data_IF_792986673891
#
_entry.id   IF_792986673891
#
_cell.length_a   1.000
_cell.length_b   1.000
_cell.length_c   1.000
_cell.angle_alpha   90.00
_cell.angle_beta   90.00
_cell.angle_gamma   90.00
#
_symmetry.space_group_name_H-M   'P 1'
#
loop_
_entity.id
_entity.type
_entity.pdbx_description
1 polymer ?
#
# COMPACT_ATOMS: atom_id res chain seq x y z
N UNK A 1 -49.57 12.86 18.51
CA UNK A 1 -49.39 13.78 18.93
C UNK A 1 -47.91 13.58 19.05
N UNK A 2 -47.49 14.86 17.88
CA UNK A 2 -46.18 14.91 17.33
C UNK A 2 -45.14 15.55 18.30
N UNK A 3 -44.92 15.04 19.76
CA UNK A 3 -43.59 15.89 20.12
C UNK A 3 -42.37 16.32 19.19
N UNK A 4 -42.33 17.80 19.14
CA UNK A 4 -41.35 18.38 18.73
C UNK A 4 -40.11 18.45 20.03
N UNK A 5 -39.22 18.41 20.39
CA UNK A 5 -38.44 18.00 21.21
C UNK A 5 -37.18 19.19 20.54
N UNK A 6 -36.63 20.24 20.93
CA UNK A 6 -35.25 20.64 20.84
C UNK A 6 -34.11 20.39 21.33
N UNK A 7 -32.72 20.24 21.16
CA UNK A 7 -31.99 20.21 21.79
C UNK A 7 -30.76 20.92 22.24
N UNK A 8 -30.49 21.30 23.54
CA UNK A 8 -30.38 22.36 23.88
C UNK A 8 -28.59 22.27 24.98
N UNK A 9 -27.71 22.76 24.73
CA UNK A 9 -26.54 22.62 25.10
C UNK A 9 -26.70 22.57 26.81
N UNK A 10 -26.14 22.23 27.84
CA UNK A 10 -26.06 22.49 28.99
C UNK A 10 -24.71 22.15 29.58
N UNK A 11 -24.31 24.01 29.65
CA UNK A 11 -23.10 24.23 30.19
C UNK A 11 -21.91 23.35 31.36
N UNK A 12 -22.93 23.00 32.41
CA UNK A 12 -22.48 22.30 33.97
C UNK A 12 -22.70 20.83 33.43
N UNK A 13 -22.99 20.38 32.81
CA UNK A 13 -23.24 18.68 32.34
C UNK A 13 -22.26 18.59 31.02
N UNK A 14 -21.65 19.61 30.43
CA UNK A 14 -21.35 19.00 29.21
C UNK A 14 -21.45 18.47 27.85
N UNK A 15 -23.12 18.36 27.83
CA UNK A 15 -24.20 17.34 27.18
C UNK A 15 -25.39 18.23 26.45
N UNK A 16 -25.70 17.51 25.30
CA UNK A 16 -27.10 18.03 25.10
C UNK A 16 -27.90 17.19 25.63
N UNK A 17 -29.20 18.24 25.82
CA UNK A 17 -29.95 17.55 26.33
C UNK A 17 -31.34 17.74 26.29
N UNK A 18 -32.68 16.95 26.06
CA UNK A 18 -33.53 17.13 24.60
C UNK A 18 -34.89 18.01 25.62
N UNK A 19 -35.43 18.84 25.49
CA UNK A 19 -36.39 19.54 26.04
C UNK A 19 -37.81 19.51 25.24
N UNK A 20 -39.10 19.09 25.52
CA UNK A 20 -40.31 18.82 25.24
C UNK A 20 -40.70 20.70 25.30
N UNK A 21 -40.75 21.18 23.97
CA UNK A 21 -41.38 22.25 23.95
C UNK A 21 -43.17 22.13 23.61
N UNK A 22 -43.89 22.29 25.15
CA UNK A 22 -45.23 21.91 25.06
C UNK A 22 -45.80 23.64 24.45
N UNK A 23 -45.83 23.51 22.50
CA UNK A 23 -46.78 24.11 22.27
C UNK A 23 -48.08 23.84 22.77
N UNK A 24 -49.16 25.21 23.06
CA UNK A 24 -50.21 24.88 23.35
C UNK A 24 -51.03 25.40 21.67
N UNK A 25 -51.88 23.84 21.10
CA UNK A 25 -53.13 23.87 20.30
C UNK A 25 -54.08 24.76 20.19
N UNK A 26 -53.57 25.89 19.77
CA UNK A 26 -54.95 27.44 19.59
C UNK A 26 -56.08 27.14 18.36
N UNK A 27 -57.16 26.60 19.19
CA UNK A 27 -58.36 26.02 18.35
C UNK A 27 -59.05 27.64 17.57
N UNK A 28 -59.63 27.25 16.31
CA UNK A 28 -60.32 28.18 15.81
C UNK A 28 -61.65 28.54 15.77
N UNK A 29 -61.88 29.68 16.13
CA UNK A 29 -63.57 29.58 15.78
C UNK A 29 -64.06 30.49 15.43
N UNK A 30 -65.23 30.32 14.86
CA UNK A 30 -65.96 31.01 14.10
C UNK A 30 -66.26 31.17 12.65
N UNK A 31 -67.55 30.43 12.45
CA UNK A 31 -68.59 30.82 11.37
C UNK A 31 -69.67 30.80 12.31
N UNK A 32 -70.58 32.07 11.89
CA UNK A 32 -71.53 32.32 11.81
C UNK A 32 -72.14 33.78 11.43
N UNK A 33 -72.35 33.64 10.10
CA UNK A 33 -73.07 35.24 9.38
C UNK A 33 -74.74 34.65 9.73
N UNK A 34 -75.45 35.20 10.17
CA UNK A 34 -77.10 35.14 10.29
C UNK A 34 -77.29 36.69 9.25
N UNK A 35 -78.39 36.42 8.87
CA UNK A 35 -79.37 36.84 8.30
C UNK A 35 -79.99 38.39 8.95
N UNK A 36 -79.97 39.22 8.02
CA UNK A 36 -81.24 40.44 8.62
C UNK A 36 -81.47 40.86 7.22
N UNK A 37 -83.10 40.87 6.90
CA UNK A 37 -84.07 41.61 5.91
C UNK A 37 -83.74 42.99 5.72
N UNK A 38 -83.99 43.29 4.86
CA UNK A 38 -84.69 45.06 4.41
C UNK A 38 -85.18 44.99 2.89
N UNK A 39 -86.69 45.33 2.90
CA UNK A 39 -87.44 45.11 1.77
C UNK A 39 -87.87 47.15 1.29
N UNK A 40 -87.66 47.16 0.33
CA UNK A 40 -87.54 48.45 -0.59
C UNK A 40 -88.24 48.14 -1.78
N UNK A 41 -89.85 47.95 -2.56
CA UNK A 41 -90.51 48.80 -2.93
C UNK A 41 -89.70 48.84 -4.52
N UNK A 42 -90.86 48.61 -5.51
CA UNK A 42 -91.03 48.87 -6.69
C UNK A 42 -91.72 50.31 -7.04
N UNK A 43 -90.55 50.98 -7.89
CA UNK A 43 -91.49 52.26 -8.63
C UNK A 43 -90.19 52.58 -9.97
N UNK A 44 -90.85 52.09 -10.85
CA UNK A 44 -91.92 52.36 -11.96
C UNK A 44 -91.52 53.75 -12.27
N UNK A 45 -91.08 53.73 -13.25
CA UNK A 45 -90.72 54.86 -14.01
C UNK A 45 -89.41 54.75 -15.38
N UNK A 46 -89.72 54.84 -16.68
CA UNK A 46 -89.05 54.70 -17.37
C UNK A 46 -88.93 56.17 -17.77
N UNK A 47 -87.32 56.96 -16.87
CA UNK A 47 -87.10 58.34 -18.13
C UNK A 47 -86.19 58.20 -19.06
N UNK A 48 -86.64 58.68 -20.09
CA UNK A 48 -85.53 58.85 -21.17
C UNK A 48 -84.32 59.81 -20.56
N UNK A 49 -83.21 58.74 -20.84
CA UNK A 49 -82.36 59.44 -20.62
C UNK A 49 -81.54 60.65 -22.04
N UNK A 50 -81.76 62.09 -21.67
CA UNK A 50 -81.51 63.28 -22.43
C UNK A 50 -79.66 62.94 -22.83
N UNK A 51 -79.70 62.55 -23.61
CA UNK A 51 -77.79 62.61 -23.71
C UNK A 51 -77.93 63.61 -24.22
N UNK A 52 -77.63 64.30 -23.47
CA UNK A 52 -76.50 65.72 -23.94
C UNK A 52 -75.54 65.45 -25.41
N UNK A 53 -75.39 66.21 -26.41
CA UNK A 53 -74.67 65.81 -27.12
C UNK A 53 -73.31 65.36 -27.28
N UNK A 54 -73.05 64.28 -27.24
CA UNK A 54 -71.73 63.37 -26.85
C UNK A 54 -70.87 63.95 -27.93
N UNK A 55 -69.74 65.07 -27.73
CA UNK A 55 -68.73 65.47 -28.98
C UNK A 55 -67.74 64.49 -28.92
N UNK A 56 -68.62 63.05 -30.03
CA UNK A 56 -67.35 62.34 -30.35
C UNK A 56 -66.40 62.79 -31.55
N UNK A 57 -64.94 62.20 -31.53
CA UNK A 57 -64.29 63.16 -32.26
C UNK A 57 -64.85 62.39 -33.49
N UNK A 58 -63.76 63.20 -34.94
CA UNK A 58 -64.30 62.65 -36.47
C UNK A 58 -63.91 61.09 -36.34
N UNK A 59 -64.64 60.42 -36.73
CA UNK A 59 -64.61 59.11 -36.80
C UNK A 59 -64.85 57.95 -36.00
N UNK A 60 -65.00 58.53 -34.44
CA UNK A 60 -65.40 57.62 -33.25
C UNK A 60 -67.12 56.97 -32.90
N UNK A 61 -66.73 56.14 -32.22
CA UNK A 61 -68.37 55.59 -31.86
C UNK A 61 -68.85 54.99 -30.81
N UNK A 62 -69.59 55.02 -30.32
CA UNK A 62 -70.07 53.90 -29.22
C UNK A 62 -71.49 53.26 -29.48
N UNK A 63 -71.44 52.00 -29.14
CA UNK A 63 -72.74 50.84 -30.01
C UNK A 63 -72.74 50.27 -28.68
N UNK A 64 -74.27 50.12 -28.39
CA UNK A 64 -74.92 49.99 -27.61
C UNK A 64 -75.64 49.00 -28.11
N UNK A 65 -75.41 47.19 -27.26
CA UNK A 65 -76.91 46.36 -28.09
C UNK A 65 -77.73 46.08 -26.84
N UNK A 66 -78.89 46.31 -26.89
CA UNK A 66 -80.07 45.73 -26.26
C UNK A 66 -80.56 44.37 -26.50
N UNK A 67 -79.54 43.01 -25.36
CA UNK A 67 -80.07 41.78 -25.85
C UNK A 67 -81.42 42.04 -25.20
N UNK A 68 -82.57 42.11 -24.61
CA UNK A 68 -83.49 42.21 -24.26
C UNK A 68 -84.68 42.26 -25.86
N UNK A 69 -83.95 43.51 -26.57
CA UNK A 69 -84.93 43.70 -27.80
C UNK A 69 -84.79 42.45 -28.87
N UNK A 70 -85.40 41.41 -28.50
CA UNK A 70 -86.01 40.37 -29.69
C UNK A 70 -86.21 40.63 -31.20
N UNK A 71 -86.50 40.23 -31.92
CA UNK A 71 -86.93 40.72 -33.32
C UNK A 71 -88.08 41.03 -33.40
N UNK A 72 -89.04 42.20 -33.12
CA UNK A 72 -90.43 43.07 -32.58
C UNK A 72 -90.18 44.09 -33.84
N UNK A 73 -89.12 44.32 -34.73
CA UNK A 73 -89.43 44.79 -36.04
C UNK A 73 -89.68 44.28 -37.57
N UNK A 74 -90.27 44.12 -38.38
CA UNK A 74 -90.62 43.57 -39.20
C UNK A 74 -89.50 42.66 -40.01
N UNK A 75 -88.62 43.27 -39.65
CA UNK A 75 -86.94 42.57 -41.02
C UNK A 75 -85.86 41.83 -40.02
N UNK A 76 -86.44 41.75 -38.85
CA UNK A 76 -85.39 40.70 -37.91
C UNK A 76 -84.20 41.46 -37.35
N UNK A 77 -84.24 42.44 -37.34
CA UNK A 77 -83.00 43.01 -36.34
C UNK A 77 -83.15 43.94 -35.03
N UNK A 78 -82.15 43.10 -34.71
CA UNK A 78 -82.11 43.37 -32.91
C UNK A 78 -81.81 44.88 -32.87
N UNK A 79 -82.30 45.56 -32.08
CA UNK A 79 -82.36 47.10 -32.01
C UNK A 79 -81.56 47.65 -30.95
N UNK A 80 -80.15 47.59 -31.61
CA UNK A 80 -78.89 48.41 -31.31
C UNK A 80 -79.29 49.77 -31.40
N UNK A 81 -78.23 50.56 -30.50
CA UNK A 81 -77.93 52.25 -30.56
C UNK A 81 -76.48 52.52 -30.99
N UNK A 82 -76.38 52.58 -32.15
CA UNK A 82 -74.96 53.69 -32.76
C UNK A 82 -74.98 55.01 -32.85
N UNK A 83 -73.61 55.46 -31.93
CA UNK A 83 -73.68 57.02 -32.48
C UNK A 83 -72.28 57.37 -32.76
N UNK A 84 -72.37 58.04 -34.28
CA UNK A 84 -70.66 57.93 -34.67
C UNK A 84 -70.76 59.19 -34.79
N UNK A 85 -69.41 59.93 -34.94
CA UNK A 85 -69.03 61.84 -35.13
C UNK A 85 -69.92 61.93 -36.20
N UNK A 86 -70.66 61.59 -36.81
CA UNK A 86 -72.01 63.26 -37.22
C UNK A 86 -72.88 63.10 -36.43
N UNK A 87 -72.94 62.77 -35.35
CA UNK A 87 -74.40 62.59 -34.35
C UNK A 87 -75.62 62.10 -34.70
N UNK A 88 -75.26 61.15 -35.68
CA UNK A 88 -76.78 60.37 -36.08
C UNK A 88 -76.95 59.23 -35.38
N UNK A 89 -78.43 58.83 -34.56
CA UNK A 89 -78.53 57.94 -33.94
C UNK A 89 -78.50 56.59 -35.49
N UNK A 90 -78.20 55.47 -35.36
CA UNK A 90 -78.45 54.64 -36.44
C UNK A 90 -79.14 53.60 -35.90
N UNK A 91 -79.84 52.32 -36.20
CA UNK A 91 -80.07 51.22 -36.18
C UNK A 91 -79.15 50.28 -36.42
N UNK A 92 -78.32 49.51 -35.36
CA UNK A 92 -77.19 48.53 -35.60
C UNK A 92 -77.84 46.86 -34.93
N UNK A 93 -77.58 46.31 -35.91
CA UNK A 93 -77.66 44.72 -36.41
C UNK A 93 -77.09 44.05 -35.20
N UNK A 94 -77.31 43.72 -34.42
CA UNK A 94 -75.91 43.56 -33.03
C UNK A 94 -76.08 41.80 -32.74
N UNK A 95 -77.18 40.95 -33.78
CA UNK A 95 -77.43 39.70 -33.95
C UNK A 95 -76.63 38.47 -34.11
N UNK A 96 -75.23 39.11 -34.29
CA UNK A 96 -73.86 37.60 -35.13
C UNK A 96 -73.04 37.80 -33.72
N UNK A 97 -72.94 38.62 -32.72
CA UNK A 97 -71.50 38.58 -31.97
C UNK A 97 -71.81 38.68 -30.29
N UNK A 98 -73.22 38.29 -29.86
CA UNK A 98 -73.49 38.23 -27.94
C UNK A 98 -72.44 39.76 -27.72
N UNK A 99 -72.22 40.87 -28.45
CA UNK A 99 -71.93 41.86 -28.14
C UNK A 99 -72.59 42.72 -26.95
N UNK A 100 -72.66 42.86 -25.48
CA UNK A 100 -73.35 44.16 -25.29
C UNK A 100 -72.86 45.45 -25.53
N UNK A 101 -71.61 45.89 -25.51
CA UNK A 101 -71.27 47.40 -25.35
C UNK A 101 -70.26 47.32 -26.05
N UNK A 102 -69.86 48.11 -27.32
CA UNK A 102 -68.37 48.61 -27.55
C UNK A 102 -68.57 50.21 -28.06
N UNK A 103 -66.71 50.58 -27.66
CA UNK A 103 -66.50 51.76 -28.07
C UNK A 103 -65.42 51.51 -28.71
N UNK A 104 -65.23 52.54 -29.96
CA UNK A 104 -64.88 52.12 -31.19
C UNK A 104 -64.18 53.23 -31.72
N UNK A 105 -62.53 53.76 -32.12
CA UNK A 105 -61.95 54.75 -32.22
C UNK A 105 -62.61 54.74 -33.87
N UNK A 106 -62.70 54.51 -34.94
CA UNK A 106 -63.46 54.35 -35.99
C UNK A 106 -64.21 53.37 -36.21
N UNK A 107 -65.26 54.25 -37.30
CA UNK A 107 -66.66 53.96 -37.77
C UNK A 107 -67.23 54.82 -39.21
N UNK A 108 -67.96 54.46 -39.93
CA UNK A 108 -68.83 54.85 -40.78
C UNK A 108 -69.84 55.45 -39.78
N UNK A 109 -70.44 56.35 -41.09
CA UNK A 109 -72.00 56.78 -40.29
C UNK A 109 -72.85 55.85 -39.92
N UNK A 110 -72.91 54.97 -40.77
CA UNK A 110 -73.75 53.74 -40.23
C UNK A 110 -73.36 52.65 -38.96
N UNK A 111 -72.67 53.26 -38.47
CA UNK A 111 -72.25 52.31 -37.05
C UNK A 111 -71.92 51.32 -37.15
N UNK A 112 -72.62 50.30 -38.12
CA UNK A 112 -71.91 48.97 -38.39
C UNK A 112 -70.87 48.51 -39.02
N UNK A 113 -70.28 48.94 -39.55
CA UNK A 113 -68.39 48.55 -40.05
C UNK A 113 -67.57 48.95 -38.65
N UNK A 114 -68.11 50.07 -37.92
CA UNK A 114 -67.00 50.47 -36.96
C UNK A 114 -65.95 49.24 -35.85
N UNK A 115 -66.56 47.95 -35.64
CA UNK A 115 -66.51 47.24 -35.13
C UNK A 115 -64.96 46.63 -35.92
N UNK A 116 -65.43 46.28 -36.80
CA UNK A 116 -63.99 45.60 -37.41
C UNK A 116 -63.26 46.33 -38.20
N UNK A 117 -63.30 47.95 -38.46
CA UNK A 117 -62.48 49.03 -38.65
C UNK A 117 -61.58 49.39 -37.30
N UNK A 118 -62.07 48.81 -36.60
CA UNK A 118 -61.33 49.46 -35.57
C UNK A 118 -59.89 49.28 -35.00
N UNK A 119 -58.88 49.99 -34.89
CA UNK A 119 -57.93 49.57 -34.26
C UNK A 119 -57.25 49.93 -33.11
N UNK A 120 -58.44 50.36 -32.29
CA UNK A 120 -58.93 50.47 -30.94
C UNK A 120 -59.74 50.34 -30.42
N UNK A 121 -60.00 49.28 -29.37
CA UNK A 121 -61.85 49.31 -29.21
C UNK A 121 -61.81 48.59 -27.81
N UNK A 122 -62.71 48.91 -26.86
CA UNK A 122 -63.52 48.42 -25.86
C UNK A 122 -64.60 47.69 -26.08
N UNK A 123 -65.00 45.99 -25.75
CA UNK A 123 -65.99 45.90 -26.30
C UNK A 123 -66.61 44.97 -24.57
N UNK A 124 -67.54 44.87 -24.46
CA UNK A 124 -67.96 44.15 -23.46
C UNK A 124 -68.82 43.10 -24.19
N UNK A 125 -68.83 41.82 -23.70
CA UNK A 125 -69.89 40.76 -23.95
C UNK A 125 -70.46 40.25 -22.94
N UNK A 126 -71.93 39.52 -23.35
CA UNK A 126 -73.14 39.12 -22.55
C UNK A 126 -72.25 37.98 -21.57
N UNK A 127 -71.35 37.36 -21.93
CA UNK A 127 -71.19 36.09 -20.93
C UNK A 127 -69.97 36.86 -20.16
N UNK A 128 -69.80 38.39 -19.77
CA UNK A 128 -69.10 38.55 -18.72
C UNK A 128 -67.20 38.82 -19.37
N UNK A 129 -67.20 38.65 -20.22
CA UNK A 129 -65.93 39.03 -21.06
C UNK A 129 -65.62 40.53 -21.24
N UNK A 130 -64.68 40.90 -21.06
CA UNK A 130 -64.04 42.25 -21.30
C UNK A 130 -62.79 42.01 -22.76
N UNK A 131 -62.67 42.32 -23.13
CA UNK A 131 -62.08 42.56 -24.49
C UNK A 131 -61.38 43.72 -24.64
N UNK A 132 -60.14 44.07 -24.58
CA UNK A 132 -59.16 44.96 -25.01
C UNK A 132 -58.57 45.36 -26.47
N UNK A 133 -59.02 45.88 -26.99
CA UNK A 133 -58.21 45.65 -29.15
C UNK A 133 -57.39 47.08 -28.93
N UNK A 134 -56.05 47.06 -29.20
CA UNK A 134 -54.90 48.03 -29.51
C UNK A 134 -54.04 46.86 -30.51
N UNK A 135 -54.44 47.19 -31.53
CA UNK A 135 -53.52 47.01 -32.65
C UNK A 135 -51.89 47.70 -32.83
N UNK A 136 -51.05 48.48 -31.88
CA UNK A 136 -50.03 48.57 -31.23
C UNK A 136 -50.09 48.47 -29.57
N UNK A 137 -50.24 47.48 -29.28
CA UNK A 137 -50.74 47.12 -28.10
C UNK A 137 -51.70 47.59 -27.07
N UNK A 138 -51.83 47.78 -25.36
CA UNK A 138 -52.53 48.62 -24.54
C UNK A 138 -51.24 48.67 -23.43
N UNK A 139 -51.20 49.97 -23.27
CA UNK A 139 -50.39 51.09 -22.35
C UNK A 139 -51.74 50.97 -20.93
N UNK A 140 -51.25 50.39 -20.07
CA UNK A 140 -51.93 50.42 -18.72
C UNK A 140 -50.78 51.50 -17.70
N UNK A 141 -51.31 52.93 -17.27
CA UNK A 141 -50.23 53.61 -16.47
C UNK A 141 -50.59 52.88 -15.26
N UNK A 142 -49.46 52.81 -14.29
CA UNK A 142 -49.71 52.69 -12.64
C UNK A 142 -49.77 51.28 -12.23
N UNK A 143 -50.71 51.22 -11.35
CA UNK A 143 -50.70 50.06 -10.68
C UNK A 143 -51.77 49.04 -11.62
N UNK A 144 -51.68 47.83 -11.95
CA UNK A 144 -53.09 47.33 -12.13
C UNK A 144 -53.33 45.99 -11.47
N UNK A 145 -54.69 46.03 -10.38
CA UNK A 145 -54.64 44.89 -9.77
C UNK A 145 -55.64 43.51 -10.15
N UNK A 146 -54.75 42.48 -10.16
CA UNK A 146 -55.26 41.63 -10.52
C UNK A 146 -56.14 40.50 -9.86
N UNK A 147 -56.51 41.06 -8.29
CA UNK A 147 -57.31 40.06 -7.34
C UNK A 147 -57.45 39.32 -7.79
N UNK A 148 -56.27 38.25 -7.66
CA UNK A 148 -55.64 36.81 -7.89
C UNK A 148 -56.31 36.05 -9.09
N UNK A 149 -56.41 36.72 -10.01
CA UNK A 149 -57.23 36.58 -11.24
C UNK A 149 -55.41 35.89 -11.95
N UNK A 150 -55.61 34.62 -13.19
CA UNK A 150 -54.18 34.25 -13.81
C UNK A 150 -54.10 34.98 -15.15
N UNK A 151 -53.20 35.55 -15.70
CA UNK A 151 -52.58 35.56 -16.78
C UNK A 151 -52.37 34.89 -17.66
N UNK A 152 -52.96 34.27 -18.50
CA UNK A 152 -52.81 33.53 -19.66
C UNK A 152 -52.73 33.80 -20.95
N UNK A 153 -52.19 32.87 -21.65
CA UNK A 153 -51.72 32.99 -22.94
C UNK A 153 -50.71 33.94 -23.44
N UNK A 154 -49.88 34.15 -22.23
CA UNK A 154 -48.46 35.06 -21.92
C UNK A 154 -47.57 34.82 -22.93
N UNK A 155 -47.28 35.44 -23.95
CA UNK A 155 -45.94 34.73 -25.36
C UNK A 155 -44.87 34.85 -24.10
N UNK A 156 -43.61 34.06 -24.93
CA UNK A 156 -42.42 33.54 -23.89
C UNK A 156 -41.68 35.07 -23.93
N UNK A 157 -41.32 35.69 -23.08
CA UNK A 157 -41.03 37.43 -22.44
C UNK A 157 -39.24 36.89 -22.91
N UNK A 158 -38.91 37.88 -23.63
CA UNK A 158 -37.34 37.68 -24.03
C UNK A 158 -36.15 37.97 -22.82
N UNK A 159 -35.72 36.75 -22.73
CA UNK A 159 -34.19 36.55 -21.29
C UNK A 159 -33.55 37.20 -21.84
N UNK A 160 -33.19 38.26 -21.54
CA UNK A 160 -31.57 39.47 -21.78
C UNK A 160 -31.76 40.42 -20.63
N UNK A 161 -30.23 40.36 -20.35
CA UNK A 161 -30.07 42.10 -19.79
C UNK A 161 -31.30 42.73 -19.75
N UNK A 162 -31.76 43.66 -18.80
CA UNK A 162 -32.70 44.87 -18.88
C UNK A 162 -34.00 44.71 -19.36
N UNK A 163 -34.07 43.33 -19.73
CA UNK A 163 -35.62 42.70 -20.11
C UNK A 163 -37.04 43.80 -18.91
N UNK A 164 -37.97 43.94 -19.17
CA UNK A 164 -39.27 44.49 -18.87
C UNK A 164 -40.39 43.45 -19.43
N UNK A 165 -39.97 42.25 -20.33
CA UNK A 165 -41.27 41.38 -20.29
C UNK A 165 -41.23 40.37 -19.37
N UNK A 166 -42.70 40.16 -19.36
CA UNK A 166 -42.96 39.36 -18.37
C UNK A 166 -43.14 37.84 -19.09
N UNK A 167 -42.69 36.96 -17.92
CA UNK A 167 -42.16 35.88 -18.05
C UNK A 167 -43.29 34.45 -17.75
N UNK A 168 -43.07 34.03 -18.80
CA UNK A 168 -44.26 32.83 -18.38
C UNK A 168 -43.80 31.60 -17.68
N UNK A 169 -44.90 30.53 -17.18
CA UNK A 169 -44.09 29.39 -16.71
C UNK A 169 -43.42 28.54 -17.35
N UNK A 170 -43.45 28.45 -18.82
CA UNK A 170 -42.82 27.59 -19.48
C UNK A 170 -40.81 28.07 -19.41
N UNK A 171 -41.00 28.78 -19.42
CA UNK A 171 -39.63 29.55 -19.47
C UNK A 171 -39.36 29.51 -17.76
N UNK A 172 -39.69 29.57 -16.76
CA UNK A 172 -39.69 29.25 -14.88
C UNK A 172 -39.44 27.71 -15.25
N UNK A 173 -40.39 27.04 -15.62
CA UNK A 173 -40.67 25.69 -15.20
C UNK A 173 -38.92 24.70 -16.56
N UNK A 174 -38.31 25.50 -17.67
CA UNK A 174 -36.90 24.79 -17.99
C UNK A 174 -35.78 25.35 -17.14
N UNK A 175 -35.99 26.81 -16.53
CA UNK A 175 -34.95 26.77 -15.56
C UNK A 175 -35.05 25.72 -13.90
N UNK A 176 -36.42 25.79 -13.93
CA UNK A 176 -36.68 24.70 -12.25
C UNK A 176 -35.84 23.14 -12.78
N UNK A 177 -36.13 22.91 -14.46
CA UNK A 177 -35.43 21.41 -14.78
C UNK A 177 -34.26 21.28 -14.75
N UNK A 178 -33.27 22.69 -15.37
CA UNK A 178 -32.15 22.51 -14.84
C UNK A 178 -31.42 22.81 -13.22
N UNK A 179 -31.63 23.01 -12.64
CA UNK A 179 -32.07 23.44 -11.06
C UNK A 179 -32.45 21.89 -10.54
N UNK A 180 -32.90 21.20 -11.19
CA UNK A 180 -33.54 19.67 -10.94
C UNK A 180 -31.84 19.04 -11.17
N UNK A 181 -31.95 19.40 -12.44
CA UNK A 181 -30.54 18.72 -12.50
C UNK A 181 -29.12 18.63 -12.19
N UNK A 182 -29.21 19.93 -11.81
CA UNK A 182 -27.75 20.55 -10.75
C UNK A 182 -28.28 19.55 -9.20
N UNK A 183 -28.88 19.37 -8.91
CA UNK A 183 -29.36 18.73 -7.10
C UNK A 183 -29.47 17.23 -7.61
N UNK A 184 -29.54 16.65 -8.39
CA UNK A 184 -28.86 15.12 -8.82
C UNK A 184 -27.89 15.48 -9.17
N UNK A 185 -26.65 15.95 -9.77
CA UNK A 185 -25.77 16.18 -9.93
C UNK A 185 -24.90 16.18 -8.76
N UNK A 186 -25.39 17.33 -7.86
CA UNK A 186 -24.52 17.70 -6.10
C UNK A 186 -24.60 16.29 -5.50
N UNK A 187 -26.13 15.62 -5.61
CA UNK A 187 -26.38 13.91 -4.57
C UNK A 187 -25.48 13.03 -5.13
N UNK A 188 -25.13 12.86 -6.47
CA UNK A 188 -24.01 12.14 -6.91
C UNK A 188 -22.49 12.26 -6.79
N UNK A 189 -22.37 13.75 -6.63
CA UNK A 189 -21.03 13.83 -6.00
C UNK A 189 -20.54 13.88 -4.51
N UNK A 190 -21.73 13.75 -3.75
CA UNK A 190 -21.72 13.55 -2.30
C UNK A 190 -21.61 11.68 -2.17
N UNK A 191 -22.46 11.27 -2.81
CA UNK A 191 -22.05 9.75 -2.72
C UNK A 191 -20.64 9.28 -3.01
N UNK A 192 -20.08 9.78 -4.16
CA UNK A 192 -18.62 9.67 -4.59
C UNK A 192 -17.55 10.21 -3.39
N UNK A 193 -17.66 11.08 -2.92
CA UNK A 193 -17.20 11.84 -1.44
C UNK A 193 -17.46 10.85 -0.81
N UNK A 194 -18.40 10.32 0.03
CA UNK A 194 -18.68 9.57 0.94
C UNK A 194 -17.68 8.07 0.94
N UNK A 195 -17.98 7.17 -0.74
CA UNK A 195 -17.50 5.96 -0.95
C UNK A 195 -15.73 6.55 -1.03
N UNK A 196 -15.03 7.79 -1.55
CA UNK A 196 -13.93 7.90 -1.26
C UNK A 196 -13.46 8.47 -0.07
N UNK A 197 -13.87 8.82 0.83
CA UNK A 197 -14.01 8.56 2.16
C UNK A 197 -14.21 7.27 2.87
N UNK A 198 -14.42 6.43 2.32
CA UNK A 198 -14.46 5.12 3.01
C UNK A 198 -13.38 4.50 2.42
N UNK A 199 -12.95 4.11 1.66
CA UNK A 199 -12.06 4.01 0.57
C UNK A 199 -10.67 4.66 1.27
N UNK A 200 -9.98 5.49 1.74
CA UNK A 200 -9.20 6.60 1.87
C UNK A 200 -9.11 6.43 3.64
N UNK A 201 -9.85 5.70 4.41
CA UNK A 201 -10.18 5.13 5.74
C UNK A 201 -9.06 3.94 5.67
N UNK A 202 -9.69 2.84 4.64
CA UNK A 202 -9.50 1.61 4.71
C UNK A 202 -7.92 1.52 4.18
N UNK A 203 -7.53 2.18 3.30
CA UNK A 203 -5.90 2.84 2.73
C UNK A 203 -5.29 2.86 4.20
N UNK A 204 -5.71 3.82 4.83
CA UNK A 204 -5.07 4.62 6.15
C UNK A 204 -4.92 3.14 7.21
N UNK A 205 -5.74 2.51 7.44
CA UNK A 205 -6.18 0.93 8.31
C UNK A 205 -5.06 0.30 7.76
N UNK A 206 -4.68 0.12 6.87
CA UNK A 206 -3.75 -0.71 5.59
C UNK A 206 -2.45 -0.26 6.08
N UNK A 207 -1.98 1.23 5.78
CA UNK A 207 -1.08 1.61 5.87
C UNK A 207 -0.39 1.26 7.45
N UNK A 208 -1.04 1.97 8.34
CA UNK A 208 -1.14 1.48 9.70
C UNK A 208 -0.48 -0.01 10.08
N UNK A 209 -1.40 -1.18 9.28
CA UNK A 209 -0.60 -2.10 9.93
C UNK A 209 0.60 -2.74 8.87
N UNK A 210 0.69 -2.29 7.89
CA UNK A 210 1.52 -2.54 7.51
C UNK A 210 3.06 -1.54 8.24
N UNK A 211 2.97 -0.40 8.41
CA UNK A 211 4.02 0.33 9.55
C UNK A 211 4.45 -0.54 10.68
N UNK A 212 3.01 -1.42 11.45
CA UNK A 212 3.71 -2.65 12.58
C UNK A 212 4.37 -3.54 12.42
N UNK A 213 3.78 -4.03 11.14
CA UNK A 213 4.59 -5.17 10.29
C UNK A 213 5.80 -4.95 10.03
N UNK A 214 6.55 -3.87 9.78
CA UNK A 214 7.75 -3.49 9.47
C UNK A 214 8.22 -3.23 10.68
N UNK A 215 7.72 -2.57 11.59
CA UNK A 215 8.74 -2.39 12.87
C UNK A 215 9.06 -3.64 13.56
N UNK A 216 7.78 -4.98 13.43
CA UNK A 216 7.79 -5.95 14.20
C UNK A 216 9.09 -6.98 13.30
N UNK A 217 8.73 -6.67 12.18
CA UNK A 217 9.97 -7.17 11.02
C UNK A 217 11.55 -7.06 11.50
N UNK A 218 11.75 -5.49 11.53
CA UNK A 218 12.88 -4.64 11.77
C UNK A 218 12.96 -5.01 13.75
N UNK A 219 12.54 -5.53 14.15
CA UNK A 219 13.07 -6.17 15.29
C UNK A 219 13.12 -7.41 15.64
N UNK A 220 12.19 -8.20 14.76
CA UNK A 220 12.98 -9.58 14.40
C UNK A 220 14.31 -10.08 14.10
N UNK A 221 14.84 -9.32 13.03
CA UNK A 221 16.44 -9.11 12.43
C UNK A 221 16.99 -8.36 13.33
N UNK A 222 16.60 -7.31 14.06
CA UNK A 222 17.82 -6.64 15.06
C UNK A 222 17.90 -7.99 15.72
N UNK A 223 17.12 -8.48 16.52
CA UNK A 223 17.14 -9.29 18.11
C UNK A 223 17.01 -10.51 17.21
N UNK A 224 17.50 -10.74 15.68
CA UNK A 224 17.95 -12.30 15.50
C UNK A 224 17.14 -13.45 15.83
N UNK A 225 15.62 -13.26 15.89
CA UNK A 225 14.61 -14.23 15.92
C UNK A 225 13.96 -14.92 14.90
N UNK A 226 13.89 -15.06 13.64
CA UNK A 226 13.45 -14.67 12.52
C UNK A 226 14.72 -14.93 11.20
N UNK A 227 14.87 -15.30 10.35
CA UNK A 227 15.21 -15.85 8.98
C UNK A 227 16.21 -17.06 9.51
N UNK A 228 17.14 -17.12 8.30
CA UNK A 228 18.23 -18.52 8.52
C UNK A 228 19.02 -18.85 10.11
N UNK A 229 19.71 -17.93 10.37
CA UNK A 229 21.05 -17.60 11.14
C UNK A 229 20.04 -17.06 12.41
N UNK A 230 19.81 -17.47 13.52
CA UNK A 230 18.73 -17.15 14.89
C UNK A 230 19.35 -17.31 15.99
N UNK A 231 19.37 -16.32 16.86
CA UNK A 231 19.70 -16.75 18.24
C UNK A 231 18.82 -16.96 19.25
N UNK A 232 18.77 -18.92 19.70
CA UNK A 232 17.94 -18.86 20.75
C UNK A 232 17.58 -18.00 21.63
N UNK A 233 16.58 -18.06 22.15
CA UNK A 233 16.27 -16.89 23.28
C UNK A 233 16.80 -17.54 24.55
N UNK A 234 15.97 -18.73 25.15
CA UNK A 234 16.84 -19.25 26.14
C UNK A 234 18.40 -20.07 26.31
N UNK A 235 18.76 -20.48 25.22
CA UNK A 235 19.94 -21.08 25.51
C UNK A 235 21.08 -20.23 24.87
N UNK A 236 20.81 -19.05 24.23
CA UNK A 236 21.23 -17.93 23.70
C UNK A 236 22.21 -18.60 22.58
N UNK A 237 22.02 -19.83 21.73
CA UNK A 237 23.00 -20.29 21.31
C UNK A 237 22.35 -19.80 19.92
N UNK A 238 23.79 -19.21 18.97
CA UNK A 238 23.66 -19.12 17.03
C UNK A 238 23.12 -20.54 16.52
N UNK A 239 22.02 -20.46 16.07
CA UNK A 239 21.76 -21.64 15.13
C UNK A 239 22.09 -21.50 13.71
N UNK A 240 22.43 -21.80 12.52
CA UNK A 240 21.93 -21.68 11.38
C UNK A 240 21.22 -22.66 10.66
N UNK A 241 19.98 -22.63 10.26
CA UNK A 241 19.17 -23.58 10.00
C UNK A 241 18.53 -24.67 10.14
N UNK A 242 18.50 -24.47 11.69
CA UNK A 242 18.80 -25.57 12.25
C UNK A 242 16.81 -26.47 11.78
N UNK A 243 16.28 -25.84 11.19
CA UNK A 243 14.78 -26.35 10.77
C UNK A 243 14.73 -27.03 9.61
N UNK A 244 15.60 -27.02 8.87
CA UNK A 244 15.86 -27.02 7.68
C UNK A 244 16.66 -28.53 7.57
N UNK A 245 16.46 -29.19 6.16
CA UNK A 245 17.66 -30.08 5.83
C UNK A 245 18.69 -29.43 5.09
N UNK A 246 19.66 -30.37 5.09
CA UNK A 246 21.09 -30.26 4.47
C UNK A 246 22.28 -30.64 4.89
N UNK A 247 23.57 -30.79 4.90
CA UNK A 247 24.54 -31.45 5.12
C UNK A 247 25.63 -30.48 4.87
N UNK A 248 25.47 -29.43 4.10
CA UNK A 248 26.50 -28.87 4.26
C UNK A 248 26.59 -26.96 3.82
N UNK A 249 27.18 -26.73 5.21
CA UNK A 249 27.62 -24.78 4.99
C UNK A 249 28.71 -24.57 4.48
N UNK A 250 28.88 -23.94 2.92
CA UNK A 250 29.93 -23.40 2.35
C UNK A 250 30.04 -22.40 2.87
N UNK A 251 31.15 -22.15 2.80
CA UNK A 251 31.77 -20.75 3.51
C UNK A 251 32.41 -19.79 2.46
N UNK A 252 32.77 -20.47 1.51
CA UNK A 252 33.23 -19.61 -0.11
C UNK A 252 32.22 -18.12 -0.57
N UNK A 253 33.08 -17.07 -1.06
CA UNK A 253 32.51 -16.13 -1.19
C UNK A 253 33.29 -15.90 -3.12
N UNK A 254 33.02 -14.30 -3.50
CA UNK A 254 33.38 -14.21 -4.56
C UNK A 254 34.83 -14.05 -5.00
N UNK A 255 35.42 -13.95 -3.52
CA UNK A 255 37.28 -13.94 -3.55
C UNK A 255 37.56 -15.58 -3.27
N UNK A 256 36.82 -15.99 -3.19
CA UNK A 256 37.00 -17.92 -3.30
C UNK A 256 37.13 -18.17 -1.75
N UNK A 257 37.58 -19.20 -0.76
CA UNK A 257 37.70 -19.46 0.57
C UNK A 257 37.90 -18.78 1.81
N UNK A 258 37.14 -18.73 2.94
CA UNK A 258 37.28 -17.86 3.78
C UNK A 258 37.87 -18.08 5.19
N UNK A 259 38.63 -17.46 5.68
CA UNK A 259 39.26 -18.08 7.14
C UNK A 259 37.84 -17.85 8.14
N UNK A 260 37.69 -18.88 8.84
CA UNK A 260 37.10 -18.70 10.10
C UNK A 260 37.35 -18.61 11.01
N UNK A 261 37.29 -17.48 11.49
CA UNK A 261 38.05 -16.77 12.95
C UNK A 261 37.48 -16.62 14.03
N UNK A 262 37.80 -16.74 15.42
CA UNK A 262 36.85 -16.56 16.54
C UNK A 262 36.47 -18.28 17.01
N UNK A 263 37.30 -19.07 16.95
CA UNK A 263 36.69 -20.31 16.97
C UNK A 263 37.70 -20.69 18.57
N UNK A 264 36.51 -20.89 19.09
CA UNK A 264 36.82 -21.08 20.63
C UNK A 264 37.59 -22.67 20.74
N UNK A 265 38.57 -23.30 21.11
CA UNK A 265 39.22 -24.58 20.96
C UNK A 265 38.20 -25.50 21.42
N UNK A 266 37.74 -26.51 20.28
CA UNK A 266 36.98 -27.94 20.34
C UNK A 266 37.38 -28.39 21.40
N UNK A 267 36.14 -29.52 21.97
CA UNK A 267 36.37 -30.72 22.85
C UNK A 267 37.26 -31.87 21.72
N UNK A 268 38.19 -32.58 22.30
CA UNK A 268 39.22 -33.73 21.90
C UNK A 268 38.78 -34.90 22.51
N UNK A 269 37.84 -35.49 21.74
CA UNK A 269 37.42 -36.97 22.68
C UNK A 269 36.83 -37.42 21.18
N UNK A 270 36.10 -38.95 20.92
CA UNK A 270 35.70 -39.95 20.08
C UNK A 270 34.49 -39.09 19.79
N UNK A 271 33.65 -38.24 20.20
CA UNK A 271 32.09 -38.07 19.69
C UNK A 271 32.38 -36.71 19.49
N UNK A 272 32.94 -35.90 19.39
CA UNK A 272 33.03 -34.55 18.80
C UNK A 272 32.48 -33.91 18.19
N UNK A 273 31.81 -33.22 17.79
CA UNK A 273 31.40 -32.58 16.76
C UNK A 273 31.74 -31.07 16.80
N UNK A 274 33.06 -30.51 17.50
CA UNK A 274 32.78 -29.02 17.05
C UNK A 274 34.36 -29.09 16.33
N UNK A 275 34.24 -27.69 15.58
CA UNK A 275 35.59 -27.76 15.24
C UNK A 275 36.84 -27.53 15.93
N UNK A 276 37.97 -27.68 15.51
CA UNK A 276 39.18 -27.79 15.61
C UNK A 276 40.12 -26.38 15.92
N UNK A 277 40.74 -25.33 16.48
CA UNK A 277 41.06 -24.42 16.07
C UNK A 277 42.88 -24.36 15.79
N UNK A 278 43.43 -23.83 15.18
CA UNK A 278 45.32 -23.70 14.77
C UNK A 278 45.80 -24.00 15.98
N UNK A 279 45.42 -23.06 17.19
CA UNK A 279 46.35 -24.08 18.52
C UNK A 279 46.45 -25.35 19.15
N UNK A 280 45.23 -25.80 18.63
CA UNK A 280 45.02 -27.20 18.80
C UNK A 280 46.02 -28.05 18.03
N UNK A 281 45.51 -27.82 16.47
CA UNK A 281 46.28 -28.46 15.89
C UNK A 281 48.01 -27.86 15.98
N UNK A 282 48.20 -27.02 16.22
CA UNK A 282 49.62 -26.54 16.84
C UNK A 282 50.43 -27.33 17.61
N UNK A 283 49.94 -27.53 18.43
CA UNK A 283 50.05 -28.56 19.99
C UNK A 283 50.42 -30.04 19.34
N UNK A 284 49.45 -30.12 18.79
CA UNK A 284 49.70 -31.56 18.40
C UNK A 284 51.13 -31.72 17.07
N UNK A 285 51.43 -30.75 16.26
CA UNK A 285 52.99 -30.24 15.59
C UNK A 285 53.57 -30.33 16.56
N UNK A 286 53.69 -30.18 17.44
CA UNK A 286 54.54 -29.43 18.41
C UNK A 286 55.47 -31.05 18.48
N UNK A 287 54.39 -31.97 19.18
CA UNK A 287 54.65 -33.43 20.41
C UNK A 287 55.38 -33.88 18.90
N UNK A 288 54.63 -33.74 17.63
CA UNK A 288 54.96 -34.44 16.63
C UNK A 288 56.74 -34.41 16.19
N UNK A 289 56.98 -32.92 15.65
CA UNK A 289 58.40 -32.52 15.61
C UNK A 289 59.50 -33.10 16.70
N UNK A 290 58.86 -32.99 18.22
CA UNK A 290 59.78 -33.45 18.93
C UNK A 290 59.88 -35.61 19.10
N UNK A 291 59.10 -36.05 18.50
CA UNK A 291 59.29 -37.43 17.92
C UNK A 291 59.92 -37.38 16.89
N UNK A 292 60.14 -36.78 15.48
CA UNK A 292 61.37 -36.77 14.86
C UNK A 292 62.38 -36.19 15.36
N UNK A 293 62.68 -35.43 16.32
CA UNK A 293 63.96 -34.89 16.72
C UNK A 293 64.35 -36.46 17.94
N UNK A 294 63.73 -37.10 18.78
CA UNK A 294 63.52 -38.20 19.37
C UNK A 294 64.18 -39.73 18.32
N UNK A 295 63.51 -39.36 17.12
CA UNK A 295 63.95 -40.82 16.21
C UNK A 295 65.24 -40.37 15.56
N UNK A 296 65.23 -38.92 15.07
CA UNK A 296 66.67 -38.64 14.71
C UNK A 296 68.20 -38.89 15.61
N UNK A 297 68.21 -38.78 17.34
CA UNK A 297 68.80 -39.19 18.10
C UNK A 297 69.16 -40.59 17.94
N UNK A 298 67.95 -41.87 18.29
CA UNK A 298 68.20 -42.80 18.00
C UNK A 298 68.91 -43.31 16.72
N UNK A 299 68.40 -43.03 15.55
CA UNK A 299 69.14 -43.41 14.59
C UNK A 299 71.16 -43.10 14.78
N UNK A 300 71.06 -42.05 15.04
CA UNK A 300 72.78 -41.49 15.37
C UNK A 300 73.08 -42.67 16.54
N UNK A 301 72.43 -42.69 17.07
CA UNK A 301 73.02 -43.94 18.61
C UNK A 301 73.03 -45.00 17.82
N UNK A 302 72.29 -45.57 16.96
CA UNK A 302 72.51 -47.10 16.27
C UNK A 302 73.28 -47.00 15.11
N UNK A 303 73.55 -45.67 14.51
CA UNK A 303 74.72 -45.88 13.85
C UNK A 303 76.01 -45.90 14.48
N UNK A 304 76.27 -45.11 15.57
CA UNK A 304 77.42 -45.13 16.73
C UNK A 304 77.48 -46.74 17.10
N UNK A 305 76.59 -47.07 17.40
CA UNK A 305 76.64 -48.59 17.90
C UNK A 305 77.29 -50.00 16.94
N UNK A 306 76.79 -49.52 15.34
CA UNK A 306 76.93 -49.85 14.21
C UNK A 306 78.63 -50.16 13.99
N UNK A 307 79.12 -49.26 14.21
CA UNK A 307 80.66 -48.25 14.12
C UNK A 307 81.20 -49.39 15.20
N UNK A 308 81.13 -49.47 16.18
CA UNK A 308 81.53 -50.21 17.20
C UNK A 308 81.31 -51.78 17.40
N UNK A 309 80.22 -52.45 16.38
CA UNK A 309 80.04 -53.58 16.48
C UNK A 309 81.17 -53.78 15.19
N UNK A 310 81.46 -53.05 14.03
CA UNK A 310 81.86 -53.09 13.19
C UNK A 310 83.91 -53.25 13.71
N UNK A 311 84.05 -51.92 14.74
CA UNK A 311 85.41 -52.56 15.39
C UNK A 311 85.68 -53.22 15.93
N UNK A 312 84.75 -53.50 16.72
CA UNK A 312 84.82 -55.26 17.83
C UNK A 312 84.86 -56.44 16.96
N UNK A 313 84.15 -56.68 15.61
CA UNK A 313 84.41 -57.32 14.48
C UNK A 313 85.99 -57.89 14.07
N UNK A 314 86.51 -56.42 13.72
CA UNK A 314 87.54 -56.35 13.38
C UNK A 314 88.65 -56.91 14.29
N UNK A 315 88.61 -56.70 15.60
CA UNK A 315 89.90 -56.97 16.85
C UNK A 315 89.31 -58.82 16.74
N UNK A 316 88.24 -58.74 16.38
CA UNK A 316 88.09 -60.56 16.73
C UNK A 316 88.39 -60.92 15.71
N UNK A 317 88.42 -60.54 14.28
CA UNK A 317 88.90 -61.34 13.15
C UNK A 317 90.75 -60.78 13.39
N UNK A 318 91.02 -60.15 13.69
CA UNK A 318 92.82 -60.15 13.77
C UNK A 318 93.12 -60.97 15.37
N UNK A 319 92.46 -61.15 16.27
CA UNK A 319 92.84 -61.89 17.31
C UNK A 319 92.58 -63.18 16.92
N UNK A 320 91.28 -63.57 16.00
CA UNK A 320 91.48 -64.98 15.41
C UNK A 320 92.69 -65.56 14.60
N UNK A 321 93.11 -64.45 13.30
CA UNK A 321 94.62 -64.62 12.72
C UNK A 321 95.76 -65.15 13.34
N UNK A 322 96.05 -63.65 14.56
CA UNK A 322 97.03 -63.81 15.67
C UNK A 322 97.48 -65.35 16.02
N UNK A 323 95.90 -65.97 17.01
CA UNK A 323 95.90 -67.27 17.49
C UNK A 323 96.04 -67.97 16.76
N UNK A 324 96.06 -68.12 14.83
CA UNK A 324 96.21 -68.73 14.29
C UNK A 324 98.02 -69.35 13.69
N UNK A 325 98.15 -67.72 13.57
CA UNK A 325 99.38 -67.25 12.89
C UNK A 325 100.66 -68.19 14.58
N UNK A 326 100.05 -68.19 16.07
CA UNK A 326 100.63 -68.47 16.90
C UNK A 326 100.59 -70.35 16.98
N UNK A 327 99.73 -70.80 16.75
CA UNK A 327 99.34 -72.31 16.65
C UNK A 327 100.22 -72.74 15.59
N UNK A 328 100.51 -72.01 14.10
CA UNK A 328 101.77 -72.61 13.07
C UNK A 328 102.80 -72.10 13.90
N UNK A 329 103.35 -70.92 14.34
CA UNK A 329 104.36 -71.24 14.97
C UNK A 329 104.89 -72.39 15.78
N UNK A 330 103.95 -72.57 16.54
CA UNK A 330 104.56 -73.45 17.66
C UNK A 330 103.91 -74.98 16.90
N UNK A 331 103.30 -75.44 15.88
CA UNK A 331 103.49 -76.70 15.40
C UNK A 331 104.67 -76.89 14.58
N UNK A 332 105.47 -75.69 13.70
CA UNK A 332 106.26 -75.61 13.30
C UNK A 332 107.62 -75.91 13.82
N UNK A 333 107.73 -75.39 15.18
CA UNK A 333 109.15 -75.09 15.84
C UNK A 333 109.64 -73.94 15.76
N UNK A 334 108.78 -72.42 14.85
CA UNK A 334 108.80 -71.29 15.00
C UNK A 334 109.06 -70.82 16.07
N UNK A 335 108.59 -70.83 16.87
CA UNK A 335 108.41 -69.99 18.13
C UNK A 335 108.71 -70.92 19.46
N UNK A 336 109.26 -69.78 20.24
CA UNK A 336 109.48 -70.24 21.96
C UNK A 336 110.59 -70.79 21.87
N UNK A 337 110.80 -71.69 23.29
CA UNK A 337 112.73 -71.45 23.81
C UNK A 337 112.83 -72.88 22.93
N UNK A 338 112.47 -74.03 22.76
CA UNK A 338 112.95 -74.96 21.74
C UNK A 338 112.33 -74.88 20.29
N UNK A 339 113.22 -74.65 19.14
CA UNK A 339 113.12 -74.59 18.14
C UNK A 339 113.76 -75.30 17.35
N UNK A 340 113.41 -75.18 15.99
CA UNK A 340 114.17 -76.21 14.95
C UNK A 340 114.04 -75.16 13.79
N UNK A 341 115.95 -75.08 13.82
CA UNK A 341 116.29 -73.96 12.48
C UNK A 341 115.96 -74.62 11.25
N UNK A 342 115.09 -73.39 10.05
CA UNK A 342 114.85 -73.87 8.82
C UNK A 342 115.77 -74.38 8.22
N UNK A 343 116.88 -73.93 8.31
CA UNK A 343 118.18 -74.24 7.22
C UNK A 343 118.48 -75.63 7.87
N UNK A 344 119.65 -75.70 9.18
CA UNK A 344 120.26 -76.06 9.21
C UNK A 344 119.81 -77.61 10.15
N UNK A 345 118.24 -77.34 10.24
CA UNK A 345 117.20 -78.77 11.39
C UNK A 345 118.14 -78.63 12.61
N UNK A 346 119.11 -78.23 12.65
CA UNK A 346 119.36 -78.36 14.49
C UNK A 346 117.97 -77.95 15.04
N UNK A 347 117.82 -78.44 16.23
CA UNK A 347 116.92 -78.23 17.36
C UNK A 347 118.00 -76.78 18.44
N UNK A 348 117.40 -76.67 18.57
CA UNK A 348 118.13 -75.14 19.98
C UNK A 348 117.63 -74.71 20.74
N UNK A 349 118.00 -75.09 21.79
CA UNK A 349 117.23 -74.98 23.21
C UNK A 349 117.62 -73.32 23.96
N UNK A 350 116.70 -72.59 23.54
CA UNK A 350 117.09 -71.36 24.41
C UNK A 350 118.47 -70.77 24.02
N UNK A 351 118.43 -70.21 22.52
CA UNK A 351 119.41 -70.05 22.00
C UNK A 351 119.87 -68.83 21.76
N UNK A 352 118.81 -68.05 21.55
CA UNK A 352 118.66 -66.33 21.91
C UNK A 352 118.73 -66.18 22.90
N UNK A 353 118.69 -66.67 24.44
CA UNK A 353 118.99 -66.03 25.90
C UNK A 353 120.38 -66.78 26.38
N UNK A 354 120.49 -65.96 27.68
CA UNK A 354 121.36 -66.66 28.70
C UNK A 354 121.55 -67.84 29.32
N UNK A 355 122.29 -68.20 29.71
CA UNK A 355 122.16 -69.55 30.56
C UNK A 355 123.34 -70.44 30.77
N UNK A 356 123.84 -71.27 31.39
CA UNK A 356 125.31 -72.17 31.29
C UNK A 356 124.32 -73.72 31.92
N UNK A 357 123.13 -73.62 32.42
CA UNK A 357 122.13 -75.13 32.71
C UNK A 357 121.66 -75.27 32.16
N UNK A 358 121.25 -76.32 31.45
CA UNK A 358 120.36 -76.90 31.46
C UNK A 358 119.77 -78.15 32.01
N UNK A 359 118.68 -77.40 33.01
CA UNK A 359 117.99 -78.70 33.88
C UNK A 359 117.19 -79.87 33.45
N UNK A 360 117.33 -81.24 33.15
CA UNK A 360 116.16 -81.71 32.67
C UNK A 360 115.87 -82.80 33.67
N UNK A 361 115.76 -82.26 35.12
CA UNK A 361 115.14 -83.13 36.13
C UNK A 361 113.64 -82.44 36.62
N UNK A 362 112.93 -83.64 36.80
CA UNK A 362 110.89 -83.63 36.58
C UNK A 362 110.96 -84.39 38.45
N UNK A 363 109.40 -83.68 38.50
CA UNK A 363 109.02 -84.51 39.63
C UNK A 363 109.40 -85.62 40.23
N UNK A 364 109.61 -86.51 39.48
CA UNK A 364 110.01 -87.87 39.39
C UNK A 364 111.61 -87.99 40.17
N UNK A 365 112.76 -86.97 39.69
CA UNK A 365 113.96 -86.91 40.01
C UNK A 365 114.35 -86.84 38.65
N UNK A 366 115.86 -87.36 38.29
CA UNK A 366 116.70 -86.95 37.34
C UNK A 366 116.04 -87.78 36.31
N UNK A 367 116.40 -87.78 35.26
CA UNK A 367 116.04 -88.12 33.71
C UNK A 367 117.11 -88.48 33.25
N UNK A 368 117.15 -89.65 32.32
CA UNK A 368 117.84 -90.77 31.51
C UNK A 368 117.75 -90.04 30.36
N UNK A 369 118.75 -89.53 29.53
CA UNK A 369 118.75 -88.48 28.44
C UNK A 369 118.94 -89.52 27.24
N UNK A 370 118.05 -90.26 26.18
CA UNK A 370 118.32 -90.97 25.65
C UNK A 370 118.56 -90.55 23.84
N UNK A 371 118.89 -91.04 22.74
CA UNK A 371 118.75 -91.07 21.41
C UNK A 371 119.79 -89.59 21.09
N UNK A 372 121.23 -89.90 21.97
CA UNK A 372 122.20 -89.03 21.90
C UNK A 372 123.47 -89.91 21.09
N UNK A 373 123.78 -88.78 19.75
CA UNK A 373 124.34 -89.47 19.17
C UNK A 373 126.11 -89.59 19.77
N UNK A 374 126.97 -90.44 20.02
CA UNK A 374 128.32 -90.10 20.10
C UNK A 374 129.15 -88.96 19.80
N UNK A 375 129.55 -87.95 20.64
CA UNK A 375 129.89 -86.62 20.74
C UNK A 375 131.37 -87.25 19.82
N UNK A 376 131.53 -86.18 19.49
CA UNK A 376 133.45 -85.53 19.19
C UNK A 376 134.32 -86.01 20.49
N UNK A 377 135.39 -86.61 20.41
CA UNK A 377 135.91 -86.89 21.63
C UNK A 377 137.52 -86.30 20.60
N UNK A 378 138.05 -84.64 21.14
CA UNK A 378 138.88 -84.01 20.96
C UNK A 378 139.65 -83.93 22.18
N UNK A 379 140.96 -84.04 21.77
CA UNK A 379 142.67 -84.01 23.14
C UNK A 379 142.69 -83.15 23.08
#
# INVERSE_FOLDING_TARGET
MNHIFSLIWNATTQMWVAVAETARSRSKPGRSRRVASAAAVVLGGFGALAFSPVSLAAGSGLQLCDPAMGPTLPSGIGSGSSAGSAGGFHALTCSVTDLAFTLNNAGSDTGASGYTASTARISGYADGTLELKGTSGISMLNVVEMNGNKITQLAPGTLAAGSQDAVNGSQLFATNQNVAGNTTAISNLDGRVTSNTSSITAIDGRVTKNAGDIVNLTNSLNNGTQGLVRQDAGTRKITVAKDLDGTLVDMTGTAGARTVGGVKAGALNASSLEAVNGSQLYATNQTVSGNSTAIGSLQGLVSSQGSTITAIDGRVTKNAGDIVNLTNSLNNGTQGLVRQDAVSRNITVAKNLDGTLVDMTGTAGARTLTGVKAGAVNA
#
